data_IF_006002355928
#
_entry.id   IF_006002355928
#
_cell.length_a   1.000
_cell.length_b   1.000
_cell.length_c   1.000
_cell.angle_alpha   90.00
_cell.angle_beta   90.00
_cell.angle_gamma   90.00
#
_symmetry.space_group_name_H-M   'P 1'
#
loop_
_entity.id
_entity.type
_entity.pdbx_description
1 polymer ?
#
# COMPACT_ATOMS: atom_id res chain seq x y z
N UNK A 1 -1.66 -24.70 10.17
CA UNK A 1 -1.07 -24.40 10.80
C UNK A 1 0.06 -25.08 11.91
N UNK A 2 1.12 -25.29 12.34
CA UNK A 2 1.75 -26.20 13.04
C UNK A 2 1.73 -25.72 14.02
N UNK A 3 0.72 -27.14 14.88
CA UNK A 3 0.86 -26.74 16.77
C UNK A 3 1.87 -26.64 17.30
N UNK A 4 2.14 -25.30 18.32
CA UNK A 4 3.12 -24.69 18.83
C UNK A 4 3.13 -26.06 20.17
N UNK A 5 4.22 -26.69 20.30
CA UNK A 5 4.58 -27.40 21.64
C UNK A 5 5.43 -26.99 22.84
N UNK A 6 4.95 -26.77 23.39
CA UNK A 6 5.97 -26.15 24.45
C UNK A 6 6.90 -27.25 25.77
N UNK A 7 7.56 -26.84 25.99
CA UNK A 7 7.86 -27.40 27.00
C UNK A 7 7.46 -27.25 28.61
N UNK A 8 7.53 -28.21 29.24
CA UNK A 8 7.22 -27.50 31.01
C UNK A 8 7.83 -26.83 31.55
N UNK A 9 9.44 -26.33 30.86
CA UNK A 9 9.89 -25.57 31.29
C UNK A 9 9.50 -24.20 31.01
N UNK A 10 9.72 -24.21 29.09
CA UNK A 10 8.71 -22.67 28.70
C UNK A 10 7.34 -22.60 29.47
N UNK A 11 6.69 -23.55 29.82
CA UNK A 11 5.47 -22.99 30.60
C UNK A 11 5.27 -22.18 31.80
N UNK A 12 6.42 -22.68 32.18
CA UNK A 12 6.58 -22.59 34.23
C UNK A 12 6.86 -21.02 33.61
N UNK A 13 7.90 -20.59 32.74
CA UNK A 13 8.12 -19.16 32.14
C UNK A 13 7.16 -18.56 31.73
N UNK A 14 6.65 -18.63 31.01
CA UNK A 14 5.39 -17.93 30.36
C UNK A 14 3.86 -17.90 31.30
N UNK A 15 3.96 -19.04 32.36
CA UNK A 15 3.02 -18.70 33.60
C UNK A 15 3.55 -17.91 34.63
N UNK A 16 5.14 -17.03 34.78
CA UNK A 16 5.61 -17.13 35.74
C UNK A 16 5.80 -18.08 37.12
N UNK A 17 5.48 -19.27 36.99
CA UNK A 17 5.61 -20.24 38.21
C UNK A 17 6.74 -21.07 38.10
N UNK A 18 7.29 -21.94 39.13
CA UNK A 18 8.21 -22.89 39.33
C UNK A 18 7.55 -24.09 38.19
N UNK A 19 8.73 -24.69 37.40
CA UNK A 19 8.75 -26.04 37.21
C UNK A 19 7.67 -27.19 37.11
N UNK A 20 8.36 -27.08 38.56
CA UNK A 20 7.40 -28.41 39.35
C UNK A 20 5.74 -27.76 39.32
N UNK A 21 5.55 -26.68 39.40
CA UNK A 21 4.10 -26.44 39.65
C UNK A 21 3.43 -26.85 38.70
N UNK A 22 3.84 -26.68 37.21
CA UNK A 22 3.40 -26.93 36.05
C UNK A 22 3.15 -28.62 35.98
N UNK A 23 4.30 -29.43 36.41
CA UNK A 23 3.67 -30.71 36.76
C UNK A 23 2.72 -31.21 37.64
N UNK A 24 2.70 -30.71 38.54
CA UNK A 24 1.21 -30.67 39.46
C UNK A 24 0.41 -30.21 38.91
N UNK A 25 0.22 -29.11 37.86
CA UNK A 25 -0.87 -28.94 36.89
C UNK A 25 -1.18 -30.62 36.42
N UNK A 26 -0.51 -30.47 35.45
CA UNK A 26 -0.39 -31.73 34.24
C UNK A 26 -0.56 -32.89 35.49
N UNK A 27 -0.35 -33.11 36.38
CA UNK A 27 -0.88 -34.10 37.28
C UNK A 27 -2.46 -34.20 37.78
N UNK A 28 -2.93 -33.00 37.96
CA UNK A 28 -4.19 -32.43 38.40
C UNK A 28 -5.09 -32.62 37.37
N UNK A 29 -4.61 -32.26 35.84
CA UNK A 29 -5.33 -32.49 35.12
C UNK A 29 -5.72 -30.92 34.16
N UNK A 30 -5.20 -29.61 35.29
CA UNK A 30 -5.14 -28.92 34.79
C UNK A 30 -4.65 -28.40 33.17
N UNK A 31 -3.82 -28.85 33.15
CA UNK A 31 -2.68 -28.26 31.90
C UNK A 31 -3.01 -29.94 31.28
N UNK A 32 -3.12 -29.52 29.99
CA UNK A 32 -3.38 -31.01 28.82
C UNK A 32 -1.84 -31.15 28.49
N UNK A 33 -0.90 -32.90 28.71
CA UNK A 33 0.33 -32.42 28.01
C UNK A 33 0.34 -33.58 27.41
N UNK A 34 0.89 -33.83 26.26
CA UNK A 34 1.34 -34.84 25.80
C UNK A 34 2.42 -35.50 25.55
N UNK A 35 2.87 -37.24 25.80
CA UNK A 35 4.26 -37.40 26.17
C UNK A 35 4.54 -37.70 24.19
N UNK A 36 5.43 -36.92 24.17
CA UNK A 36 6.33 -37.03 22.90
C UNK A 36 7.69 -37.86 22.98
N UNK A 37 7.97 -39.16 23.28
CA UNK A 37 9.01 -39.51 23.24
C UNK A 37 9.14 -40.14 24.50
N UNK A 38 10.86 -39.11 25.18
CA UNK A 38 10.76 -39.47 26.80
C UNK A 38 10.34 -37.51 27.37
N UNK A 39 9.87 -37.02 26.34
CA UNK A 39 9.67 -35.13 26.81
C UNK A 39 8.19 -35.45 27.01
N UNK A 40 7.16 -34.52 27.88
CA UNK A 40 6.03 -33.94 27.76
C UNK A 40 6.04 -32.25 27.08
N UNK A 41 5.20 -32.28 26.23
CA UNK A 41 4.98 -31.76 25.53
C UNK A 41 3.54 -31.27 25.63
N UNK A 42 2.64 -29.59 26.08
CA UNK A 42 2.15 -28.80 26.16
C UNK A 42 1.58 -28.10 24.88
N UNK A 43 0.41 -28.30 24.40
CA UNK A 43 -0.29 -27.63 23.53
C UNK A 43 -0.18 -26.33 23.95
N UNK A 44 0.50 -24.90 23.21
CA UNK A 44 0.51 -23.80 23.14
C UNK A 44 -1.25 -23.14 23.68
N UNK A 45 -1.73 -23.64 22.81
CA UNK A 45 -3.67 -23.76 22.76
C UNK A 45 -3.38 -24.01 24.33
N UNK A 46 -3.56 -24.78 24.89
CA UNK A 46 -4.24 -25.01 26.37
C UNK A 46 -3.62 -24.47 27.52
N UNK A 47 -1.80 -24.05 26.95
CA UNK A 47 -1.80 -23.16 28.20
C UNK A 47 -2.84 -21.49 28.15
N UNK A 48 -2.90 -20.82 27.20
CA UNK A 48 -3.89 -19.70 26.57
C UNK A 48 -5.04 -20.45 27.54
N UNK A 49 -5.31 -21.21 27.02
CA UNK A 49 -7.09 -21.98 27.56
C UNK A 49 -7.21 -21.93 28.91
N UNK A 50 -5.46 -22.48 30.07
CA UNK A 50 -5.84 -22.23 31.55
C UNK A 50 -5.54 -20.82 31.71
N UNK A 51 -5.07 -20.20 31.13
CA UNK A 51 -5.00 -18.27 31.58
C UNK A 51 -6.35 -17.80 31.53
N UNK A 52 -7.14 -18.29 30.33
CA UNK A 52 -8.62 -17.81 30.53
C UNK A 52 -8.22 -16.43 29.34
N UNK A 53 -7.28 -16.86 28.68
CA UNK A 53 -6.93 -15.54 27.39
C UNK A 53 -7.01 -16.46 26.15
N UNK A 54 -7.85 -15.61 25.66
CA UNK A 54 -8.21 -16.03 23.98
C UNK A 54 -6.35 -16.07 23.55
N UNK A 55 -6.31 -16.81 22.99
CA UNK A 55 -4.86 -15.97 21.86
C UNK A 55 -5.58 -15.05 21.06
N UNK A 56 -4.88 -13.99 21.11
CA UNK A 56 -4.98 -12.53 19.76
C UNK A 56 -5.40 -14.02 18.90
N UNK A 57 -6.57 -14.32 18.36
CA UNK A 57 -6.60 -14.52 16.70
C UNK A 57 -5.32 -14.05 16.07
N UNK A 58 -4.37 -14.72 15.70
CA UNK A 58 -3.13 -13.90 14.42
C UNK A 58 -4.13 -13.04 13.44
N UNK A 59 -4.16 -11.97 14.26
CA UNK A 59 -4.97 -10.95 12.84
C UNK A 59 -4.40 -11.22 11.87
N UNK A 60 -5.13 -11.90 11.26
CA UNK A 60 -4.91 -11.88 9.65
C UNK A 60 -4.44 -10.33 9.26
N UNK A 61 -3.34 -10.25 8.68
CA UNK A 61 -2.90 -8.89 8.54
C UNK A 61 -3.30 -8.65 6.82
N UNK A 62 -4.66 -8.12 6.66
CA UNK A 62 -4.52 -7.91 5.76
C UNK A 62 -3.82 -6.92 4.39
N UNK A 63 -3.80 -7.32 3.13
CA UNK A 63 -2.73 -7.03 2.32
C UNK A 63 -3.51 -5.27 2.20
N UNK A 64 -2.76 -4.21 2.24
CA UNK A 64 -3.35 -3.15 1.94
C UNK A 64 -2.34 -2.74 0.51
N UNK A 65 -2.75 -2.29 -0.52
CA UNK A 65 -2.52 -2.02 -1.52
C UNK A 65 -2.68 -0.93 -2.13
N UNK A 66 -1.38 0.09 -2.03
CA UNK A 66 -1.95 1.32 -2.19
C UNK A 66 -1.41 1.68 -3.83
N UNK A 67 -2.45 2.10 -4.43
CA UNK A 67 -2.60 2.74 -5.97
C UNK A 67 -4.01 3.36 -6.74
N UNK A 68 -3.83 3.91 -7.54
CA UNK A 68 -5.28 4.31 -8.00
C UNK A 68 -5.50 3.63 -9.16
N UNK A 69 -4.73 3.01 -9.45
CA UNK A 69 -4.70 1.73 -11.27
C UNK A 69 -6.12 0.77 -10.32
N UNK A 70 -7.17 0.69 -11.08
CA UNK A 70 -8.52 -0.29 -11.38
C UNK A 70 -7.95 -1.70 -11.66
N UNK A 71 -6.81 -1.85 -12.00
CA UNK A 71 -6.54 -2.89 -12.30
C UNK A 71 -5.97 -3.88 -10.66
N UNK A 72 -5.50 -3.12 -9.87
CA UNK A 72 -5.50 -3.53 -8.77
C UNK A 72 -6.48 -4.35 -7.64
N UNK A 73 -7.82 -3.91 -8.39
CA UNK A 73 -9.06 -4.54 -7.86
C UNK A 73 -8.80 -5.36 -8.68
N UNK A 74 -8.70 -6.35 -9.31
CA UNK A 74 -8.35 -7.04 -10.26
C UNK A 74 -7.53 -8.17 -9.42
N UNK A 75 -5.88 -7.55 -9.11
CA UNK A 75 -5.40 -7.94 -8.36
C UNK A 75 -5.79 -8.62 -7.32
N UNK A 76 -6.44 -7.45 -6.41
CA UNK A 76 -7.13 -7.97 -5.15
C UNK A 76 -8.04 -8.52 -5.07
N UNK A 77 -8.67 -9.27 -6.30
CA UNK A 77 -9.84 -10.38 -6.48
C UNK A 77 -9.20 -11.30 -7.02
N UNK A 78 -8.40 -11.74 -7.82
CA UNK A 78 -7.45 -13.00 -7.77
C UNK A 78 -6.53 -13.29 -6.33
N UNK A 79 -5.88 -12.88 -5.49
CA UNK A 79 -5.31 -13.02 -4.85
C UNK A 79 -6.43 -13.65 -3.70
N UNK A 80 -7.57 -12.85 -3.44
CA UNK A 80 -8.60 -13.75 -2.27
C UNK A 80 -9.53 -14.93 -3.13
N UNK A 81 -9.88 -14.61 -4.22
CA UNK A 81 -10.22 -16.27 -4.77
C UNK A 81 -9.11 -17.48 -4.40
N UNK A 82 -7.52 -17.03 -4.54
CA UNK A 82 -6.46 -18.05 -4.44
C UNK A 82 -6.34 -18.20 -2.93
N UNK A 83 -6.28 -17.49 -2.07
CA UNK A 83 -6.04 -17.60 -0.86
C UNK A 83 -6.86 -18.49 -0.12
N UNK A 84 -6.13 -19.18 1.04
CA UNK A 84 -7.04 -19.89 2.26
C UNK A 84 -8.27 -19.02 3.57
N UNK A 85 -8.29 -17.28 2.62
CA UNK A 85 -9.09 -16.81 3.21
C UNK A 85 -9.22 -15.84 4.51
N UNK A 86 -7.63 -16.37 5.18
CA UNK A 86 -6.73 -15.89 6.25
C UNK A 86 -6.33 -14.62 6.09
N UNK A 87 -5.56 -14.17 4.76
CA UNK A 87 -5.58 -12.94 4.47
C UNK A 87 -5.81 -12.61 3.57
N UNK A 88 -6.54 -11.18 3.75
CA UNK A 88 -7.35 -11.17 2.16
C UNK A 88 -6.40 -9.34 2.12
N UNK A 89 -6.71 -9.06 0.41
CA UNK A 89 -6.07 -7.88 -0.16
C UNK A 89 -7.01 -7.14 -0.70
N UNK A 90 -6.84 -5.73 -0.16
CA UNK A 90 -7.68 -4.50 -0.19
C UNK A 90 -6.99 -3.55 -0.97
N UNK A 91 -7.62 -2.70 -2.05
CA UNK A 91 -6.76 -1.63 -2.78
C UNK A 91 -6.97 -0.56 -1.77
N UNK A 92 -6.64 0.22 -1.31
CA UNK A 92 -6.53 1.69 -1.14
C UNK A 92 -5.86 2.54 -2.45
N UNK A 93 -7.49 3.36 -2.70
CA UNK A 93 -7.11 4.24 -3.95
C UNK A 93 -6.44 5.99 -3.41
N UNK A 94 -5.00 5.10 -3.11
CA UNK A 94 -3.89 6.84 -2.90
C UNK A 94 -3.20 6.81 -3.90
N UNK A 95 -2.85 8.12 -4.42
CA UNK A 95 -1.37 8.87 -5.30
C UNK A 95 -0.51 8.36 -4.38
N UNK A 96 0.61 8.27 -5.39
CA UNK A 96 1.86 7.68 -5.50
C UNK A 96 2.76 7.75 -4.54
N UNK A 97 2.73 9.24 -4.37
CA UNK A 97 3.77 9.52 -2.74
C UNK A 97 3.35 9.10 -1.61
N UNK A 98 2.02 9.85 -1.47
CA UNK A 98 1.36 9.00 -0.16
C UNK A 98 1.61 7.48 -0.11
N UNK A 99 1.24 7.04 -1.02
CA UNK A 99 1.54 4.88 -0.71
C UNK A 99 3.03 4.87 -0.21
N UNK A 100 4.07 5.52 -1.04
CA UNK A 100 4.96 5.38 -0.43
C UNK A 100 5.46 6.06 1.00
N UNK A 101 5.02 6.97 0.83
CA UNK A 101 5.38 8.10 2.54
C UNK A 101 4.22 6.66 3.54
N UNK A 102 3.15 6.06 3.31
CA UNK A 102 2.90 5.56 4.24
C UNK A 102 3.63 3.92 4.35
N UNK A 103 3.96 3.44 3.09
CA UNK A 103 4.82 2.33 3.32
C UNK A 103 6.35 2.71 4.42
N UNK A 104 6.71 3.92 4.36
CA UNK A 104 8.14 4.47 5.27
C UNK A 104 7.73 4.90 6.56
N UNK A 105 6.00 4.74 7.14
CA UNK A 105 5.66 4.75 7.97
C UNK A 105 5.17 3.17 8.68
N UNK A 106 5.09 2.02 7.80
CA UNK A 106 5.01 0.68 7.71
C UNK A 106 3.39 0.45 8.65
N UNK A 107 2.77 1.56 7.61
CA UNK A 107 1.11 1.70 7.62
C UNK A 107 0.29 0.72 6.70
N UNK A 108 1.69 0.56 5.65
CA UNK A 108 1.51 -0.31 4.69
C UNK A 108 2.83 -1.06 3.38
N UNK A 109 2.31 -2.59 3.29
CA UNK A 109 3.56 -3.20 2.64
C UNK A 109 3.86 -2.95 1.05
N UNK A 110 2.45 -2.93 0.36
CA UNK A 110 2.88 -3.07 -0.91
C UNK A 110 2.05 -1.27 -1.78
N UNK A 111 2.75 -0.95 -2.50
CA UNK A 111 2.86 0.53 -2.81
C UNK A 111 3.01 0.44 -4.28
N UNK A 112 1.77 1.28 -5.12
CA UNK A 112 2.34 1.52 -6.27
C UNK A 112 2.69 3.09 -7.09
N UNK A 113 3.38 3.42 -7.93
CA UNK A 113 3.85 4.45 -8.25
C UNK A 113 4.44 4.25 -9.27
N UNK A 114 3.69 5.71 -10.01
CA UNK A 114 4.24 6.02 -11.31
C UNK A 114 4.58 7.71 -11.57
N UNK A 115 6.19 7.81 -11.08
CA UNK A 115 6.33 9.61 -10.43
C UNK A 115 7.37 9.60 -11.14
N UNK A 116 7.83 10.67 -12.31
CA UNK A 116 8.63 11.02 -12.94
C UNK A 116 9.53 11.72 -12.54
N UNK A 117 10.89 11.29 -12.84
CA UNK A 117 12.06 12.69 -11.95
C UNK A 117 12.89 13.21 -12.95
N UNK A 118 12.54 14.66 -13.05
CA UNK A 118 13.08 15.48 -14.43
C UNK A 118 14.74 15.68 -14.19
N UNK A 119 15.06 15.20 -13.29
CA UNK A 119 16.79 15.29 -13.15
C UNK A 119 17.32 14.16 -13.76
N UNK A 120 17.10 13.08 -13.82
CA UNK A 120 17.54 11.43 -14.14
C UNK A 120 16.38 11.69 -15.46
N UNK A 121 15.30 11.60 -15.68
CA UNK A 121 14.77 11.28 -16.70
C UNK A 121 13.88 9.59 -16.69
N UNK A 122 13.91 9.17 -15.61
CA UNK A 122 13.43 8.04 -15.24
C UNK A 122 12.37 7.95 -14.35
N UNK A 123 11.43 7.01 -14.06
CA UNK A 123 10.37 6.90 -13.60
C UNK A 123 10.83 6.11 -11.57
N UNK A 124 10.43 6.67 -11.03
CA UNK A 124 9.85 5.58 -10.30
C UNK A 124 10.81 5.24 -8.99
N UNK A 125 12.18 4.47 -9.49
CA UNK A 125 13.63 4.12 -8.65
C UNK A 125 14.10 5.44 -8.13
N UNK A 126 14.01 6.65 -8.37
CA UNK A 126 14.71 8.07 -7.84
C UNK A 126 13.69 8.17 -6.38
N UNK A 127 12.69 8.46 -6.77
CA UNK A 127 11.29 8.53 -5.34
C UNK A 127 11.81 7.57 -4.46
N UNK A 128 12.00 5.74 -4.71
CA UNK A 128 11.82 4.91 -3.78
C UNK A 128 13.05 4.85 -2.96
N UNK A 129 14.06 5.05 -3.42
CA UNK A 129 15.46 5.54 -2.64
C UNK A 129 15.45 6.42 -1.78
N UNK A 130 15.09 7.80 -2.64
CA UNK A 130 15.06 9.09 -1.51
C UNK A 130 13.64 8.69 0.15
N UNK A 131 12.78 8.03 -0.46
CA UNK A 131 11.46 8.16 -0.19
C UNK A 131 11.63 7.11 1.24
N UNK A 132 12.48 6.09 0.82
CA UNK A 132 12.44 4.71 1.78
C UNK A 132 13.44 4.14 1.67
N UNK A 133 14.41 5.13 2.47
CA UNK A 133 16.21 5.45 2.85
C UNK A 133 16.18 4.15 3.87
N UNK A 134 16.92 3.23 3.34
CA UNK A 134 17.25 2.62 4.10
C UNK A 134 16.29 0.85 4.16
N UNK A 135 15.44 0.53 3.51
CA UNK A 135 14.43 -0.13 3.50
C UNK A 135 14.85 -1.11 2.25
N UNK A 136 14.75 -2.33 3.19
CA UNK A 136 14.63 -3.73 2.00
C UNK A 136 13.58 -3.87 1.17
N UNK A 137 13.48 -3.66 0.06
CA UNK A 137 12.45 -3.68 -1.17
C UNK A 137 12.38 -4.58 -2.16
N UNK A 138 11.40 -4.63 -2.77
CA UNK A 138 11.38 -5.78 -4.03
C UNK A 138 10.57 -4.83 -5.18
N UNK A 139 10.77 -4.40 -6.09
CA UNK A 139 10.65 -3.50 -7.40
C UNK A 139 10.40 -4.25 -8.18
N UNK A 140 8.77 -4.06 -8.39
CA UNK A 140 8.32 -4.84 -10.03
C UNK A 140 7.72 -4.04 -10.84
N UNK A 141 8.01 -4.50 -12.05
CA UNK A 141 7.33 -3.43 -12.90
C UNK A 141 6.26 -4.60 -13.44
N UNK A 142 5.02 -3.34 -12.92
CA UNK A 142 3.76 -4.08 -13.01
C UNK A 142 3.29 -3.76 -14.71
N UNK A 143 3.01 -2.43 -14.90
CA UNK A 143 2.91 -2.19 -16.65
C UNK A 143 3.30 -0.99 -16.99
N UNK A 144 3.32 -0.40 -18.46
CA UNK A 144 3.20 0.60 -19.07
C UNK A 144 2.23 1.14 -19.79
N UNK A 145 2.37 2.79 -19.36
CA UNK A 145 1.04 3.34 -20.33
C UNK A 145 1.75 4.49 -20.63
N UNK A 146 1.00 4.94 -21.46
CA UNK A 146 0.71 6.19 -21.82
C UNK A 146 0.34 7.66 -21.10
N UNK A 147 0.69 8.71 -20.74
CA UNK A 147 0.56 9.62 -20.26
C UNK A 147 -0.03 10.69 -21.80
N UNK A 148 -0.89 11.45 -21.79
CA UNK A 148 -1.11 12.56 -22.54
C UNK A 148 -2.45 13.54 -21.70
N UNK A 149 -2.73 14.54 -22.36
CA UNK A 149 -3.51 15.13 -22.09
C UNK A 149 -4.95 14.37 -22.82
N UNK A 150 -6.06 15.11 -21.29
CA UNK A 150 -7.54 15.23 -22.38
C UNK A 150 -8.17 15.99 -22.82
N UNK A 151 -8.38 16.23 -23.81
CA UNK A 151 -8.68 17.02 -24.33
C UNK A 151 -9.89 17.28 -24.77
N UNK A 152 -11.00 17.94 -25.11
CA UNK A 152 -12.47 17.86 -26.09
C UNK A 152 -12.07 17.10 -27.39
N UNK A 153 -13.13 16.75 -27.97
CA UNK A 153 -13.14 15.67 -29.42
C UNK A 153 -13.21 16.32 -30.17
N UNK A 154 -11.64 16.31 -31.00
CA UNK A 154 -11.77 16.94 -32.49
C UNK A 154 -9.98 17.93 -31.66
N UNK A 155 -9.62 18.20 -30.38
CA UNK A 155 -8.61 19.17 -30.07
C UNK A 155 -9.45 20.45 -30.68
N UNK A 156 -10.09 20.84 -30.26
CA UNK A 156 -10.43 22.33 -30.83
C UNK A 156 -9.38 23.95 -30.72
N UNK A 157 -8.90 23.42 -29.71
CA UNK A 157 -7.87 24.30 -29.08
C UNK A 157 -6.24 24.27 -29.70
N UNK A 158 -6.19 22.80 -30.41
CA UNK A 158 -5.09 22.62 -30.43
C UNK A 158 -3.86 22.20 -29.91
N UNK A 159 -4.24 21.88 -28.82
CA UNK A 159 -3.12 21.15 -27.52
C UNK A 159 -2.52 20.54 -27.89
N UNK A 160 -1.04 20.32 -28.08
CA UNK A 160 0.08 19.70 -28.22
C UNK A 160 1.53 19.18 -27.32
N UNK A 161 1.11 20.38 -26.65
CA UNK A 161 2.24 20.59 -25.78
C UNK A 161 2.34 21.18 -24.30
N UNK A 162 2.87 21.03 -23.71
CA UNK A 162 2.76 22.05 -22.32
C UNK A 162 3.28 23.04 -22.17
N UNK A 163 4.08 24.12 -23.21
CA UNK A 163 3.99 25.24 -23.39
C UNK A 163 2.38 25.80 -23.72
N UNK A 164 1.66 25.02 -24.54
CA UNK A 164 0.10 25.28 -25.01
C UNK A 164 -0.78 25.55 -23.73
N UNK A 165 -0.42 25.23 -22.85
CA UNK A 165 -0.85 25.39 -21.78
C UNK A 165 -0.78 26.64 -20.86
N UNK A 166 -0.40 27.15 -21.36
CA UNK A 166 0.16 29.07 -20.70
C UNK A 166 -0.64 29.92 -21.48
N UNK A 167 -1.47 29.03 -22.39
CA UNK A 167 -2.36 30.34 -23.82
C UNK A 167 -3.56 30.68 -22.65
N UNK A 168 -4.02 31.76 -23.03
CA UNK A 168 -5.04 32.20 -22.04
C UNK A 168 -6.71 31.99 -22.42
N UNK A 169 -6.29 31.33 -23.29
CA UNK A 169 -7.73 30.46 -23.83
C UNK A 169 -7.95 29.07 -23.71
N UNK A 170 -6.54 28.79 -22.93
CA UNK A 170 -6.64 27.22 -22.74
C UNK A 170 -6.49 27.09 -20.81
N UNK A 171 -7.71 26.74 -20.38
CA UNK A 171 -7.69 26.28 -18.72
C UNK A 171 -7.69 25.06 -19.13
N UNK A 172 -6.94 24.67 -17.69
CA UNK A 172 -6.52 23.02 -17.16
C UNK A 172 -7.44 22.66 -15.98
N UNK A 173 -7.45 21.32 -16.09
CA UNK A 173 -8.00 20.66 -14.87
C UNK A 173 -6.70 20.15 -14.33
N UNK A 174 -5.70 20.25 -12.76
CA UNK A 174 -5.17 19.28 -12.09
C UNK A 174 -5.49 18.45 -11.86
N UNK A 175 -4.66 18.00 -10.76
CA UNK A 175 -4.84 16.48 -9.41
C UNK A 175 -4.44 16.64 -8.78
N UNK A 176 -4.50 16.22 -7.32
CA UNK A 176 -3.67 16.34 -6.22
C UNK A 176 -2.62 16.25 -5.92
N UNK A 177 -1.94 17.02 -5.68
CA UNK A 177 -0.74 17.19 -4.58
C UNK A 177 -0.50 15.90 -4.12
N UNK A 178 0.70 14.79 -4.77
CA UNK A 178 1.10 13.71 -4.17
C UNK A 178 0.32 12.43 -5.27
N UNK A 179 -0.29 12.83 -6.32
CA UNK A 179 -0.44 12.10 -7.50
C UNK A 179 0.47 11.82 -8.30
N UNK A 180 1.50 11.14 -9.19
CA UNK A 180 2.38 10.61 -9.84
C UNK A 180 1.70 11.57 -11.31
N UNK A 181 0.63 12.32 -11.14
CA UNK A 181 0.21 13.16 -12.34
C UNK A 181 0.76 14.69 -12.09
N UNK A 182 0.40 15.02 -11.19
CA UNK A 182 0.96 16.24 -10.39
C UNK A 182 2.35 16.30 -10.51
N UNK A 183 3.16 15.25 -9.83
CA UNK A 183 4.30 15.03 -9.45
C UNK A 183 5.60 15.82 -11.19
N UNK A 184 4.94 14.56 -12.24
CA UNK A 184 4.89 14.61 -13.58
C UNK A 184 4.43 16.27 -14.35
N UNK A 185 3.22 16.95 -13.99
CA UNK A 185 3.07 18.28 -14.56
C UNK A 185 4.12 19.75 -13.66
N UNK A 186 4.51 18.98 -12.38
CA UNK A 186 5.16 20.22 -11.89
C UNK A 186 6.47 20.18 -12.39
N UNK A 187 7.19 18.67 -12.51
CA UNK A 187 8.32 18.43 -13.02
C UNK A 187 8.68 19.07 -14.39
N UNK A 188 7.73 18.81 -15.05
CA UNK A 188 7.83 19.45 -16.65
C UNK A 188 7.73 20.41 -16.70
N UNK A 189 6.58 21.60 -15.73
CA UNK A 189 6.79 22.66 -15.93
C UNK A 189 8.12 23.43 -15.47
N UNK A 190 8.90 22.75 -14.46
CA UNK A 190 10.46 22.86 -14.04
C UNK A 190 11.43 22.91 -14.93
N UNK A 191 11.24 21.76 -15.70
CA UNK A 191 12.26 21.50 -16.87
C UNK A 191 12.19 22.52 -17.73
N UNK A 192 10.94 23.01 -18.04
CA UNK A 192 10.47 23.49 -19.74
C UNK A 192 10.66 25.13 -19.09
N UNK A 193 11.01 25.60 -17.76
CA UNK A 193 10.57 27.27 -17.55
C UNK A 193 9.58 27.33 -17.31
N UNK A 194 8.36 26.65 -17.36
CA UNK A 194 7.01 27.23 -17.28
C UNK A 194 6.67 27.66 -16.05
N UNK A 195 6.54 29.00 -15.99
CA UNK A 195 5.60 29.46 -14.26
C UNK A 195 4.21 29.18 -14.62
N UNK A 196 3.82 28.34 -13.29
CA UNK A 196 2.70 27.78 -13.05
C UNK A 196 1.09 28.99 -12.97
N UNK A 197 2.18 30.29 -12.51
CA UNK A 197 1.16 31.16 -12.16
C UNK A 197 0.74 31.97 -13.93
N UNK A 198 0.92 31.16 -14.79
CA UNK A 198 0.97 31.47 -16.18
C UNK A 198 -0.14 30.48 -16.86
N UNK A 199 0.14 29.24 -16.12
CA UNK A 199 -1.35 28.24 -16.49
C UNK A 199 -2.62 28.20 -15.89
N UNK A 200 -3.50 28.80 -16.67
CA UNK A 200 -5.08 28.70 -15.71
C UNK A 200 -5.50 27.78 -15.39
N UNK A 201 -6.46 27.35 -14.64
CA UNK A 201 -6.61 26.48 -13.46
C UNK A 201 -5.87 25.60 -12.95
N UNK A 202 -4.39 25.74 -12.90
CA UNK A 202 -3.43 24.94 -12.33
C UNK A 202 -3.64 24.74 -11.40
N UNK A 203 -4.10 25.30 -10.07
CA UNK A 203 -5.08 25.04 -8.73
C UNK A 203 -6.09 24.39 -9.00
N UNK A 204 -6.88 24.15 -10.26
CA UNK A 204 -8.19 23.76 -9.94
C UNK A 204 -7.86 22.56 -9.65
N UNK A 205 -8.22 21.67 -8.81
CA UNK A 205 -7.98 19.82 -8.88
C UNK A 205 -9.44 19.17 -8.79
N UNK A 206 -8.99 17.94 -9.78
CA UNK A 206 -9.62 16.87 -9.83
C UNK A 206 -9.10 15.61 -8.90
N UNK A 207 -10.03 15.30 -8.00
CA UNK A 207 -9.15 13.62 -7.35
C UNK A 207 -9.57 12.42 -7.94
N UNK A 208 -9.62 12.50 -9.23
CA UNK A 208 -9.44 11.36 -10.29
C UNK A 208 -9.46 11.70 -11.45
N UNK A 209 -8.86 10.33 -12.47
CA UNK A 209 -8.97 10.85 -13.41
C UNK A 209 -10.28 10.76 -14.48
N UNK A 210 -10.97 10.12 -13.68
CA UNK A 210 -12.45 10.10 -14.83
C UNK A 210 -13.17 11.57 -13.97
N UNK A 211 -12.76 12.15 -13.25
CA UNK A 211 -13.67 13.64 -12.73
C UNK A 211 -12.95 14.79 -13.53
N UNK A 212 -11.25 14.61 -13.77
CA UNK A 212 -10.28 15.53 -14.78
C UNK A 212 -11.14 15.02 -16.32
N UNK A 213 -11.44 13.98 -16.56
CA UNK A 213 -12.43 13.52 -17.97
C UNK A 213 -13.10 14.48 -17.77
N UNK A 214 -14.44 14.31 -16.90
CA UNK A 214 -15.50 14.68 -16.88
C UNK A 214 -15.63 16.21 -17.10
N UNK A 215 -14.65 16.73 -16.20
CA UNK A 215 -14.47 18.22 -16.23
C UNK A 215 -14.40 18.95 -18.09
N UNK A 216 -13.33 18.23 -18.48
CA UNK A 216 -13.07 18.37 -20.13
C UNK A 216 -14.12 17.92 -20.98
N UNK A 217 -15.24 17.19 -20.67
CA UNK A 217 -16.04 16.85 -21.41
C UNK A 217 -17.48 17.91 -21.43
N UNK A 218 -17.49 18.44 -20.26
CA UNK A 218 -18.67 19.55 -19.67
C UNK A 218 -17.96 20.84 -20.40
N UNK A 219 -16.80 20.97 -20.64
CA UNK A 219 -16.03 22.66 -20.89
C UNK A 219 -15.98 23.46 -19.91
N UNK A 220 -15.70 22.79 -18.93
CA UNK A 220 -14.86 23.49 -17.56
C UNK A 220 -13.34 23.49 -17.37
N UNK A 221 -12.86 23.01 -18.35
CA UNK A 221 -11.47 22.58 -18.71
C UNK A 221 -11.04 22.79 -20.02
#
# INVERSE_FOLDING_TARGET
>A
MEEQFLSPLEVAEMLQVKKNTVYEMIKRGDLKATKMGKQLRIARKDVYAYMGVTPEAEVAENIIICGQDQLLDVLCSLYNNQSDGKTMAFRSPMGSYCGLYKMYQNENYVATCHMWDGETNTYNLPYVERMLPGEQLAVFHLLKRWQGFYVKEGNPKNIQSFVDLTRKDVRMINREKGSGIRIFIDEMCKKLSIDVDDMNGYDDIAASHMIAATNVLRGAA
#
